data_IF_065450441604
#
_entry.id   IF_065450441604
#
_cell.length_a   1.000
_cell.length_b   1.000
_cell.length_c   1.000
_cell.angle_alpha   90.00
_cell.angle_beta   90.00
_cell.angle_gamma   90.00
#
_symmetry.space_group_name_H-M   'P 1'
#
loop_
_entity.id
_entity.type
_entity.pdbx_description
1 polymer ?
#
# COMPACT_ATOMS: atom_id res chain seq x y z
N UNK A 1 -33.48 -43.05 -5.20
CA UNK A 1 -32.73 -42.17 -5.96
C UNK A 1 -32.07 -41.73 -5.10
N UNK A 2 -30.85 -41.94 -5.90
CA UNK A 2 -29.43 -40.77 -5.68
C UNK A 2 -29.44 -39.52 -5.42
N UNK A 3 -29.43 -38.77 -4.41
CA UNK A 3 -29.37 -37.45 -4.49
C UNK A 3 -27.87 -37.06 -4.75
N UNK A 4 -27.37 -36.53 -6.36
CA UNK A 4 -26.56 -36.05 -6.53
C UNK A 4 -26.13 -34.73 -6.10
N UNK A 5 -25.46 -34.62 -4.65
CA UNK A 5 -25.27 -32.59 -4.31
C UNK A 5 -24.11 -32.41 -5.08
N UNK A 6 -24.59 -31.76 -6.77
CA UNK A 6 -23.91 -31.17 -7.34
C UNK A 6 -22.84 -29.65 -7.03
N UNK A 7 -23.45 -29.23 -6.03
CA UNK A 7 -22.61 -28.11 -5.67
C UNK A 7 -21.77 -28.21 -4.26
N UNK A 8 -21.08 -28.01 -3.91
CA UNK A 8 -20.73 -28.43 -2.45
C UNK A 8 -20.46 -26.98 -1.96
N UNK A 9 -21.07 -27.01 -0.38
CA UNK A 9 -20.87 -25.67 0.16
C UNK A 9 -19.36 -24.90 0.38
N UNK A 10 -18.39 -25.92 -0.08
CA UNK A 10 -17.32 -25.61 0.00
C UNK A 10 -16.90 -24.77 -1.23
N UNK A 11 -17.59 -24.87 -2.32
CA UNK A 11 -16.99 -23.67 -3.48
C UNK A 11 -17.53 -22.54 -3.20
N UNK A 12 -18.61 -22.51 -2.31
CA UNK A 12 -19.61 -21.30 -2.35
C UNK A 12 -18.83 -20.43 -1.30
N UNK A 13 -18.51 -21.21 0.04
CA UNK A 13 -17.63 -20.73 1.04
C UNK A 13 -16.50 -20.35 0.24
N UNK A 14 -15.30 -21.14 -0.40
CA UNK A 14 -14.20 -20.48 -0.82
C UNK A 14 -14.10 -19.88 -1.84
N UNK A 15 -15.15 -19.23 -2.73
CA UNK A 15 -15.27 -18.20 -3.47
C UNK A 15 -15.81 -17.03 -2.61
N UNK A 16 -16.87 -16.98 -1.68
CA UNK A 16 -16.69 -15.98 -0.96
C UNK A 16 -15.99 -16.01 0.06
N UNK A 17 -15.01 -16.50 0.56
CA UNK A 17 -13.78 -15.73 1.12
C UNK A 17 -12.78 -15.33 0.37
N UNK A 18 -12.65 -15.47 -0.50
CA UNK A 18 -11.17 -15.26 -1.86
C UNK A 18 -11.86 -13.65 -2.29
N UNK A 19 -13.27 -13.49 -2.03
CA UNK A 19 -14.13 -12.40 -2.92
C UNK A 19 -14.16 -11.28 -1.48
N UNK A 20 -13.97 -11.47 -0.03
CA UNK A 20 -14.00 -10.95 0.68
C UNK A 20 -12.05 -10.42 1.08
N UNK A 21 -11.55 -11.09 0.72
CA UNK A 21 -10.18 -11.02 1.02
C UNK A 21 -9.59 -10.30 0.00
N UNK A 22 -9.62 -10.52 -1.11
CA UNK A 22 -9.43 -9.68 -2.59
C UNK A 22 -10.15 -8.04 -2.04
N UNK A 23 -11.26 -7.82 -1.79
CA UNK A 23 -11.73 -6.91 -1.49
C UNK A 23 -10.80 -6.08 -0.49
N UNK A 24 -10.70 -6.92 0.69
CA UNK A 24 -10.38 -5.96 1.71
C UNK A 24 -8.54 -5.97 1.33
N UNK A 25 -7.73 -6.63 0.01
CA UNK A 25 -6.29 -5.92 0.06
C UNK A 25 -6.63 -5.12 -0.67
N UNK A 26 -7.51 -5.07 -1.52
CA UNK A 26 -7.49 -3.95 -2.66
C UNK A 26 -8.21 -2.35 -1.85
N UNK A 27 -8.90 -2.65 -0.60
CA UNK A 27 -8.85 -1.39 -0.07
C UNK A 27 -8.08 -0.93 0.94
N UNK A 28 -6.95 -1.98 1.40
CA UNK A 28 -5.65 -1.68 2.43
C UNK A 28 -4.59 -0.68 1.20
N UNK A 29 -4.18 -1.58 -0.17
CA UNK A 29 -3.93 -0.88 -1.45
C UNK A 29 -4.00 0.45 -1.59
N UNK A 30 -5.31 0.82 -1.52
CA UNK A 30 -5.95 2.24 -1.95
C UNK A 30 -5.34 3.16 -1.13
N UNK A 31 -5.77 2.68 0.37
CA UNK A 31 -5.29 3.85 1.08
C UNK A 31 -4.04 4.04 1.31
N UNK A 32 -3.09 2.65 1.33
CA UNK A 32 -1.34 3.01 1.62
C UNK A 32 -0.72 3.60 0.59
N UNK A 33 -1.56 3.27 -0.41
CA UNK A 33 -0.90 4.09 -1.54
C UNK A 33 -0.99 5.30 -1.43
N UNK A 34 -2.13 5.70 -1.42
CA UNK A 34 -2.81 7.33 -1.11
C UNK A 34 -1.87 8.06 -0.21
N UNK A 35 -1.80 7.52 1.06
CA UNK A 35 -0.74 8.17 1.88
C UNK A 35 0.33 7.86 1.62
N UNK A 36 1.32 7.03 0.80
CA UNK A 36 2.89 7.25 0.68
C UNK A 36 2.99 8.09 -0.89
N UNK A 37 1.66 8.44 -1.35
CA UNK A 37 2.08 9.54 -2.45
C UNK A 37 1.90 10.97 -1.61
N UNK A 38 0.90 11.19 -0.94
CA UNK A 38 0.83 12.00 -0.09
C UNK A 38 2.07 12.40 0.34
N UNK A 39 2.52 11.37 1.21
CA UNK A 39 3.82 11.43 1.63
C UNK A 39 5.04 12.07 0.96
N UNK A 40 4.83 11.57 -0.30
CA UNK A 40 5.81 11.87 -1.35
C UNK A 40 5.63 13.28 -2.08
N UNK A 41 4.89 13.90 -2.46
CA UNK A 41 4.45 15.06 -2.29
C UNK A 41 4.63 16.26 -1.70
N UNK A 42 4.59 15.73 -0.24
CA UNK A 42 4.74 16.97 0.53
C UNK A 42 6.45 16.89 0.49
N UNK A 43 6.90 15.45 0.72
CA UNK A 43 8.75 15.59 0.90
C UNK A 43 8.91 16.32 -0.72
N UNK A 44 8.25 16.46 -2.10
CA UNK A 44 8.69 16.96 -2.90
C UNK A 44 8.64 18.61 -2.83
N UNK A 45 7.56 18.91 -2.77
CA UNK A 45 7.00 20.36 -1.87
C UNK A 45 7.90 20.94 -0.73
N UNK A 46 8.34 20.14 -0.16
CA UNK A 46 9.30 20.83 0.62
C UNK A 46 10.91 21.17 0.02
N UNK A 47 10.93 19.99 -0.58
CA UNK A 47 12.62 20.34 -0.59
C UNK A 47 12.51 20.92 -2.24
N UNK A 48 11.82 21.71 -3.14
CA UNK A 48 11.32 23.03 -4.28
C UNK A 48 11.55 23.77 -3.40
N UNK A 49 10.67 24.03 -2.51
CA UNK A 49 10.56 24.97 -1.46
C UNK A 49 11.88 25.46 -0.91
N UNK A 50 12.94 24.38 -0.53
CA UNK A 50 14.58 25.04 0.40
C UNK A 50 14.82 25.33 -1.44
N UNK A 51 15.09 24.67 -2.52
CA UNK A 51 15.62 24.79 -3.06
C UNK A 51 15.44 26.40 -4.29
N UNK A 52 13.93 26.58 -3.93
CA UNK A 52 14.04 27.97 -4.67
C UNK A 52 14.15 29.68 -3.22
N UNK A 53 13.79 28.66 -2.55
CA UNK A 53 14.91 29.69 -1.02
C UNK A 53 16.14 30.27 -1.58
N UNK A 54 16.82 29.28 -1.37
CA UNK A 54 18.04 29.08 -2.02
C UNK A 54 18.49 30.11 -3.19
N UNK A 55 17.94 30.45 -4.43
CA UNK A 55 17.91 30.87 -5.33
C UNK A 55 17.31 32.27 -5.52
N UNK A 56 16.14 32.86 -4.57
CA UNK A 56 15.34 33.91 -4.45
C UNK A 56 15.86 34.90 -4.55
N UNK A 57 17.03 35.35 -3.55
CA UNK A 57 17.99 35.92 -3.70
C UNK A 57 19.04 37.03 -4.49
N UNK A 58 19.82 35.55 -5.78
CA UNK A 58 20.25 36.02 -6.61
C UNK A 58 19.32 35.87 -8.14
N UNK A 59 18.31 35.36 -7.68
CA UNK A 59 17.13 35.55 -8.79
C UNK A 59 16.40 36.97 -9.24
N UNK A 60 16.06 37.69 -7.95
CA UNK A 60 15.68 38.53 -8.09
C UNK A 60 16.57 39.79 -8.27
N UNK A 61 18.26 39.59 -8.16
CA UNK A 61 18.84 40.63 -8.40
C UNK A 61 19.40 40.18 -9.80
N UNK A 62 19.20 39.07 -10.45
CA UNK A 62 19.62 39.05 -11.57
C UNK A 62 18.30 39.27 -13.10
N UNK A 63 17.04 39.53 -12.51
CA UNK A 63 15.61 40.05 -12.67
C UNK A 63 15.61 41.78 -12.63
N UNK A 64 16.14 42.64 -11.73
CA UNK A 64 16.12 43.90 -11.51
C UNK A 64 17.32 44.18 -12.42
N UNK A 65 18.69 43.37 -12.25
CA UNK A 65 19.35 43.98 -13.61
C UNK A 65 19.00 43.85 -14.76
N UNK A 66 17.83 43.19 -15.22
CA UNK A 66 17.40 42.66 -16.68
C UNK A 66 18.80 41.77 -17.24
N UNK A 67 19.42 40.93 -16.67
CA UNK A 67 20.66 39.97 -16.88
C UNK A 67 19.40 38.96 -17.12
N UNK A 68 18.53 38.41 -17.99
CA UNK A 68 18.01 37.93 -18.40
C UNK A 68 18.93 36.02 -18.84
N UNK A 69 20.21 36.37 -18.91
CA UNK A 69 21.12 34.98 -18.85
C UNK A 69 21.38 34.52 -17.41
N UNK A 70 21.93 35.16 -16.56
CA UNK A 70 21.69 34.74 -15.12
C UNK A 70 21.05 34.30 -14.22
N UNK A 71 20.02 34.92 -14.54
CA UNK A 71 18.55 34.03 -14.41
C UNK A 71 18.12 32.59 -14.85
N UNK A 72 18.55 32.41 -16.43
CA UNK A 72 18.37 31.17 -16.70
C UNK A 72 19.30 30.39 -15.94
N UNK A 73 20.72 30.73 -15.98
CA UNK A 73 21.56 29.85 -15.22
C UNK A 73 21.45 29.39 -13.80
N UNK A 74 20.87 30.03 -13.08
CA UNK A 74 20.22 29.88 -11.67
C UNK A 74 18.89 29.12 -11.61
N UNK A 75 17.96 29.24 -12.68
CA UNK A 75 16.61 28.73 -12.80
C UNK A 75 16.82 26.63 -13.34
N UNK A 76 18.39 27.29 -14.23
CA UNK A 76 18.93 25.48 -14.98
C UNK A 76 19.80 25.13 -13.49
N UNK A 77 20.24 25.77 -12.40
CA UNK A 77 20.92 24.97 -11.80
C UNK A 77 20.17 24.61 -10.07
N UNK A 78 19.02 24.79 -10.42
CA UNK A 78 17.85 23.88 -9.79
C UNK A 78 17.24 22.62 -10.50
N UNK A 79 17.79 22.28 -11.82
CA UNK A 79 17.59 20.98 -12.42
C UNK A 79 18.40 19.78 -11.52
N UNK A 80 19.80 20.16 -10.87
CA UNK A 80 20.18 19.17 -10.02
C UNK A 80 19.84 18.86 -8.73
N UNK A 81 18.29 19.57 -8.26
CA UNK A 81 17.70 18.38 -7.29
C UNK A 81 17.22 17.32 -8.29
N UNK A 82 16.95 17.32 -8.96
CA UNK A 82 16.44 15.98 -10.19
C UNK A 82 14.56 15.55 -10.10
N UNK A 83 14.15 16.36 -9.22
CA UNK A 83 12.77 16.45 -9.19
C UNK A 83 11.93 17.37 -9.92
N UNK A 84 12.96 18.26 -10.57
CA UNK A 84 12.32 19.49 -11.00
C UNK A 84 11.76 19.10 -12.80
N UNK A 85 10.54 18.91 -13.09
CA UNK A 85 10.11 18.47 -14.33
C UNK A 85 9.64 19.94 -15.33
N UNK A 86 9.29 20.96 -14.64
CA UNK A 86 9.17 22.38 -15.72
C UNK A 86 9.70 23.33 -14.56
N UNK A 87 10.00 24.70 -14.82
CA UNK A 87 9.90 26.09 -14.54
C UNK A 87 9.50 26.88 -14.97
N UNK A 88 8.78 27.94 -14.87
CA UNK A 88 7.66 28.59 -15.39
C UNK A 88 8.38 30.26 -14.47
N UNK A 89 8.86 31.20 -14.91
CA UNK A 89 8.53 32.54 -14.32
C UNK A 89 7.25 33.45 -15.08
N UNK A 90 6.81 33.83 -14.01
CA UNK A 90 5.43 34.77 -14.35
C UNK A 90 5.64 35.61 -13.61
N UNK A 91 5.40 37.09 -14.84
CA UNK A 91 5.41 38.14 -13.89
C UNK A 91 3.81 38.71 -13.43
N UNK A 92 3.79 39.89 -12.71
CA UNK A 92 2.28 40.27 -11.89
C UNK A 92 1.22 40.86 -13.18
N UNK A 93 1.72 41.07 -14.24
CA UNK A 93 0.80 41.14 -15.50
C UNK A 93 0.31 39.81 -16.05
N UNK A 94 0.55 38.38 -15.71
CA UNK A 94 0.23 36.93 -15.92
C UNK A 94 1.26 36.94 -17.26
N UNK A 95 2.39 37.74 -17.58
CA UNK A 95 3.48 37.11 -18.17
C UNK A 95 4.44 36.28 -18.13
N UNK A 96 4.49 35.24 -19.06
CA UNK A 96 5.51 34.16 -18.74
C UNK A 96 6.63 34.35 -19.76
N UNK A 97 7.47 35.11 -18.51
CA UNK A 97 8.51 35.81 -18.97
C UNK A 97 9.60 34.30 -19.71
N UNK A 98 9.66 33.32 -18.60
CA UNK A 98 11.03 32.20 -18.93
C UNK A 98 10.12 30.77 -18.87
N UNK A 99 9.98 29.90 -20.20
CA UNK A 99 9.45 28.19 -19.55
C UNK A 99 10.86 27.47 -19.48
N UNK A 100 11.06 26.95 -19.01
CA UNK A 100 12.04 26.11 -18.78
C UNK A 100 11.34 24.25 -18.59
N UNK A 101 11.44 23.42 -19.70
CA UNK A 101 11.40 21.97 -19.46
C UNK A 101 12.45 21.12 -19.35
N UNK A 102 12.33 20.29 -18.16
CA UNK A 102 13.56 19.72 -17.63
C UNK A 102 13.23 18.22 -17.97
N UNK A 103 11.61 17.58 -17.98
CA UNK A 103 11.20 16.30 -18.37
C UNK A 103 11.02 16.09 -19.79
N UNK A 104 11.02 14.90 -20.30
CA UNK A 104 10.38 14.48 -21.46
C UNK A 104 8.97 14.07 -21.37
N UNK A 105 8.08 14.98 -22.15
CA UNK A 105 6.48 14.96 -22.31
C UNK A 105 5.87 13.31 -22.25
N UNK A 106 5.74 12.67 -21.29
CA UNK A 106 5.11 11.12 -21.85
C UNK A 106 3.66 11.61 -21.49
N UNK A 107 2.92 10.75 -22.48
CA UNK A 107 1.83 11.20 -22.26
C UNK A 107 0.66 9.90 -20.73
N UNK A 108 0.60 10.53 -19.85
CA UNK A 108 -0.13 10.17 -18.37
C UNK A 108 -1.39 9.73 -18.80
N UNK A 109 -2.31 8.79 -18.49
CA UNK A 109 -3.54 8.66 -18.24
C UNK A 109 -4.35 9.55 -17.53
N UNK A 110 -5.24 9.98 -18.46
CA UNK A 110 -6.48 11.04 -17.42
C UNK A 110 -6.75 10.37 -15.94
N UNK A 111 -7.44 8.75 -15.88
CA UNK A 111 -7.68 8.63 -14.56
C UNK A 111 -6.58 8.04 -13.73
N UNK A 112 -4.94 8.07 -14.15
CA UNK A 112 -4.46 8.21 -13.40
C UNK A 112 -3.59 9.70 -13.08
N UNK A 113 -3.93 10.75 -13.73
CA UNK A 113 -3.88 12.14 -13.20
C UNK A 113 -5.06 12.31 -12.10
N UNK A 114 -5.91 11.99 -12.08
CA UNK A 114 -6.99 12.00 -11.37
C UNK A 114 -6.86 11.44 -10.07
N UNK A 115 -6.58 10.18 -9.96
CA UNK A 115 -6.31 9.14 -8.85
C UNK A 115 -4.93 9.53 -8.51
N UNK A 116 -4.01 10.12 -8.82
CA UNK A 116 -2.65 10.15 -8.06
C UNK A 116 -2.33 11.92 -7.76
N UNK A 117 -3.45 12.67 -8.31
CA UNK A 117 -3.37 14.03 -8.12
C UNK A 117 -1.98 14.67 -8.80
N UNK A 118 -1.89 14.65 -10.14
CA UNK A 118 -0.66 14.98 -10.98
C UNK A 118 -1.43 16.33 -12.13
N UNK A 119 -0.58 17.40 -12.02
CA UNK A 119 0.38 17.48 -11.43
C UNK A 119 0.70 18.48 -10.38
N UNK A 120 2.07 17.92 -9.45
CA UNK A 120 2.33 18.64 -8.22
C UNK A 120 2.90 20.25 -8.55
N UNK A 121 2.54 21.08 -8.17
CA UNK A 121 3.38 22.35 -8.43
C UNK A 121 3.19 23.21 -6.80
N UNK A 122 4.40 23.64 -6.96
CA UNK A 122 4.45 24.77 -6.10
C UNK A 122 4.66 25.71 -7.08
N UNK A 123 4.12 27.27 -6.03
CA UNK A 123 3.51 28.39 -6.49
C UNK A 123 5.13 29.50 -5.37
N UNK A 124 5.92 29.99 -5.70
CA UNK A 124 7.19 30.04 -5.03
C UNK A 124 6.63 31.90 -5.44
N UNK A 125 6.20 33.02 -4.24
CA UNK A 125 6.09 34.22 -5.14
C UNK A 125 7.70 34.98 -4.81
N UNK A 126 7.85 35.60 -5.48
CA UNK A 126 9.27 36.25 -6.22
C UNK A 126 9.07 37.76 -5.32
N UNK A 127 9.68 38.63 -4.29
CA UNK A 127 9.60 39.80 -3.61
C UNK A 127 10.99 40.12 -4.23
N UNK A 128 10.99 41.70 -4.70
CA UNK A 128 11.92 42.06 -5.31
C UNK A 128 12.27 43.46 -4.42
N UNK A 129 13.58 43.70 -3.75
CA UNK A 129 13.94 44.39 -2.75
C UNK A 129 13.66 45.68 -2.93
N UNK A 130 12.97 46.29 -2.16
CA UNK A 130 12.35 47.41 -1.90
C UNK A 130 11.85 48.20 -0.73
N UNK A 131 10.63 47.22 -0.44
CA UNK A 131 9.70 47.33 1.02
C UNK A 131 9.49 45.90 1.91
N UNK A 132 9.38 46.27 2.85
CA UNK A 132 9.29 45.20 3.83
C UNK A 132 8.77 43.70 3.60
N UNK A 133 8.58 42.68 4.10
CA UNK A 133 7.90 41.18 3.61
C UNK A 133 6.65 41.21 4.16
N UNK A 134 6.15 42.10 5.34
CA UNK A 134 4.65 42.01 6.03
C UNK A 134 3.49 42.56 5.03
N UNK A 135 3.76 43.25 4.12
CA UNK A 135 2.63 43.95 3.04
C UNK A 135 2.50 44.34 2.16
N UNK A 136 4.02 43.72 1.38
CA UNK A 136 4.54 44.07 -0.12
C UNK A 136 3.59 42.80 -1.07
N UNK A 137 2.54 43.11 -1.84
CA UNK A 137 2.45 42.32 -2.92
C UNK A 137 3.43 41.52 -3.88
N UNK A 138 3.31 40.55 -4.07
CA UNK A 138 4.37 39.66 -4.31
C UNK A 138 4.35 40.14 -6.44
N UNK A 139 5.72 40.67 -6.58
CA UNK A 139 5.83 41.65 -8.10
C UNK A 139 6.27 40.04 -9.07
N UNK A 140 5.74 38.93 -9.23
CA UNK A 140 6.41 37.66 -9.67
C UNK A 140 6.02 36.31 -8.98
N UNK A 141 5.96 35.65 -9.72
CA UNK A 141 5.67 33.86 -9.11
C UNK A 141 6.48 32.90 -10.11
N UNK A 142 7.26 31.89 -9.07
CA UNK A 142 8.03 30.61 -9.57
C UNK A 142 7.26 29.90 -9.61
N UNK A 143 6.58 29.19 -10.78
CA UNK A 143 5.96 28.14 -10.83
C UNK A 143 6.88 27.43 -11.01
N UNK A 144 6.95 25.98 -10.01
CA UNK A 144 7.91 25.05 -9.96
C UNK A 144 6.78 23.85 -10.28
N UNK A 145 6.90 22.94 -10.92
CA UNK A 145 6.44 21.70 -11.58
C UNK A 145 7.30 20.39 -10.92
N UNK A 146 7.02 19.33 -10.47
CA UNK A 146 7.54 18.06 -10.27
C UNK A 146 7.40 17.45 -11.51
N UNK A 147 8.80 16.34 -12.18
CA UNK A 147 8.50 15.91 -13.13
C UNK A 147 7.35 15.17 -13.07
N UNK A 148 6.35 14.70 -13.84
CA UNK A 148 5.33 13.69 -13.66
C UNK A 148 5.28 12.50 -13.90
N UNK A 149 6.30 12.35 -14.82
CA UNK A 149 6.55 10.71 -15.22
C UNK A 149 7.16 9.90 -14.15
N UNK A 150 8.03 10.77 -13.49
CA UNK A 150 9.20 10.40 -11.94
C UNK A 150 7.60 9.63 -11.24
N UNK A 151 7.27 10.72 -10.53
CA UNK A 151 6.06 10.60 -9.44
C UNK A 151 5.14 8.94 -10.28
N UNK A 152 4.27 9.19 -11.64
CA UNK A 152 3.88 8.52 -11.79
C UNK A 152 4.20 6.36 -12.08
N UNK A 153 6.16 6.66 -12.56
CA UNK A 153 6.97 5.52 -12.32
C UNK A 153 7.06 4.99 -11.13
N UNK A 154 6.85 5.75 -9.95
CA UNK A 154 7.06 5.47 -8.68
C UNK A 154 5.72 5.06 -8.17
N UNK A 155 4.60 5.36 -8.55
CA UNK A 155 3.31 4.75 -8.33
C UNK A 155 3.01 3.74 -8.46
N UNK A 156 3.32 3.82 -9.82
CA UNK A 156 3.22 2.15 -10.28
C UNK A 156 4.11 1.40 -9.65
N UNK A 157 5.53 1.38 -9.70
CA UNK A 157 6.01 0.61 -8.47
C UNK A 157 5.96 -0.03 -7.53
N UNK A 158 5.21 0.98 -6.89
CA UNK A 158 4.70 1.14 -5.40
C UNK A 158 3.71 0.07 -5.41
N UNK A 159 2.72 0.39 -6.07
CA UNK A 159 1.73 -0.68 -5.98
C UNK A 159 2.01 -2.05 -6.79
N UNK A 160 2.70 -2.32 -7.61
CA UNK A 160 3.10 -3.50 -8.12
C UNK A 160 4.13 -4.11 -6.91
N UNK A 161 4.61 -3.50 -6.36
CA UNK A 161 5.50 -4.09 -5.03
C UNK A 161 4.48 -4.37 -4.12
N UNK A 162 3.44 -3.47 -3.45
CA UNK A 162 2.24 -3.75 -2.26
C UNK A 162 0.76 -4.81 -3.54
N UNK A 163 0.98 -4.57 -4.21
CA UNK A 163 0.60 -5.96 -4.82
C UNK A 163 0.99 -7.41 -4.66
N UNK A 164 2.01 -7.54 -4.96
CA UNK A 164 2.90 -8.65 -4.81
C UNK A 164 3.49 -9.51 -3.29
N UNK A 165 3.42 -8.21 -2.76
CA UNK A 165 3.25 -8.56 -1.15
C UNK A 165 2.70 -9.06 -0.38
N UNK A 166 1.44 -8.21 -1.07
CA UNK A 166 0.24 -8.64 0.04
C UNK A 166 -0.46 -10.15 -0.64
N UNK A 167 -0.05 -10.62 -1.38
CA UNK A 167 -0.76 -11.76 -2.60
C UNK A 167 0.13 -12.57 -2.09
N UNK A 168 1.74 -12.53 -1.84
CA UNK A 168 2.46 -13.66 -1.33
C UNK A 168 2.10 -13.77 0.33
N UNK A 169 1.83 -12.98 0.95
CA UNK A 169 1.67 -12.58 2.58
C UNK A 169 -0.07 -13.73 2.66
N UNK A 170 -0.74 -13.24 1.84
CA UNK A 170 -2.39 -14.10 1.38
C UNK A 170 -1.57 -15.58 1.40
N UNK A 171 -0.74 -15.89 0.67
CA UNK A 171 -0.55 -17.23 0.18
C UNK A 171 0.60 -17.72 1.31
N UNK A 172 0.87 -17.58 2.00
CA UNK A 172 1.77 -17.55 2.90
C UNK A 172 0.92 -18.29 3.83
N UNK A 173 -0.07 -17.14 4.70
CA UNK A 173 -0.73 -17.42 5.76
C UNK A 173 -1.86 -18.51 5.33
N UNK A 174 -2.18 -18.33 4.21
CA UNK A 174 -3.29 -19.70 3.33
C UNK A 174 -2.54 -21.15 4.01
N UNK A 175 -1.34 -21.31 3.33
CA UNK A 175 -0.66 -22.42 3.11
C UNK A 175 0.00 -22.86 4.89
N UNK A 176 0.30 -21.67 5.84
CA UNK A 176 0.37 -22.21 7.12
C UNK A 176 -0.82 -22.13 8.20
N UNK A 177 -1.94 -21.46 7.52
CA UNK A 177 -3.49 -21.61 7.96
C UNK A 177 -3.82 -22.94 7.84
N UNK A 178 -3.62 -23.76 7.01
CA UNK A 178 -4.46 -24.95 6.38
C UNK A 178 -3.37 -25.79 7.39
N UNK A 179 -2.19 -25.66 6.90
CA UNK A 179 -1.21 -26.76 7.93
C UNK A 179 -1.42 -26.84 9.00
N UNK A 180 -1.33 -25.39 9.84
CA UNK A 180 -1.93 -25.91 11.40
C UNK A 180 -3.12 -26.46 11.49
N UNK A 181 -4.04 -26.35 10.62
CA UNK A 181 -5.75 -26.82 10.90
C UNK A 181 -5.39 -28.74 10.91
N UNK A 182 -4.75 -28.73 9.83
CA UNK A 182 -4.20 -29.81 9.27
C UNK A 182 -3.80 -31.13 10.70
N UNK A 183 -2.98 -30.47 10.46
CA UNK A 183 -2.23 -31.15 12.03
C UNK A 183 -2.34 -31.05 13.39
N UNK A 184 -2.90 -29.91 13.76
CA UNK A 184 -3.38 -29.72 15.08
C UNK A 184 -5.16 -30.30 15.49
N UNK A 185 -5.82 -30.54 14.10
CA UNK A 185 -7.05 -30.43 14.28
C UNK A 185 -7.53 -31.86 13.38
N UNK A 186 -7.45 -31.83 12.12
CA UNK A 186 -7.52 -33.32 11.66
C UNK A 186 -6.80 -34.51 11.72
N UNK A 187 -5.65 -34.45 11.49
CA UNK A 187 -4.88 -35.19 12.06
C UNK A 187 -5.58 -36.31 13.45
N UNK A 188 -5.74 -35.71 14.28
CA UNK A 188 -5.95 -36.32 15.99
C UNK A 188 -7.08 -36.58 15.91
N UNK A 189 -8.22 -36.00 14.78
CA UNK A 189 -9.35 -36.13 14.90
C UNK A 189 -9.41 -37.53 13.84
N UNK A 190 -8.62 -37.78 12.75
CA UNK A 190 -8.84 -38.82 11.94
C UNK A 190 -8.24 -40.33 12.41
N UNK A 191 -7.40 -40.02 13.28
CA UNK A 191 -7.05 -40.85 14.20
C UNK A 191 -8.25 -41.60 14.89
N UNK A 192 -8.61 -40.87 15.73
CA UNK A 192 -10.07 -41.05 17.02
C UNK A 192 -11.00 -41.90 16.32
N UNK A 193 -11.07 -41.04 15.03
CA UNK A 193 -12.43 -41.61 13.95
C UNK A 193 -12.10 -43.02 13.73
N UNK A 194 -10.38 -43.59 13.41
CA UNK A 194 -10.37 -44.83 12.80
C UNK A 194 -10.31 -46.11 13.49
N UNK A 195 -9.84 -45.48 15.34
CA UNK A 195 -9.96 -46.70 16.24
C UNK A 195 -11.50 -46.69 16.88
N UNK A 196 -12.21 -45.60 16.45
CA UNK A 196 -13.96 -45.92 16.56
C UNK A 196 -14.44 -46.88 15.84
N UNK A 197 -13.66 -46.80 15.00
CA UNK A 197 -14.55 -48.09 13.67
C UNK A 197 -13.54 -48.79 13.51
N UNK A 198 -13.00 -49.77 14.00
CA UNK A 198 -11.96 -50.81 14.23
C UNK A 198 -13.45 -51.81 14.77
N UNK A 199 -13.34 -52.93 14.24
CA UNK A 199 -14.37 -53.80 14.50
C UNK A 199 -13.55 -54.63 16.42
N UNK A 200 -12.26 -54.01 16.66
CA UNK A 200 -12.27 -54.40 17.94
C UNK A 200 -12.67 -54.34 19.00
N UNK A 201 -13.29 -54.51 19.85
CA UNK A 201 -13.82 -54.74 21.28
C UNK A 201 -13.55 -53.28 21.62
N UNK A 202 -13.96 -52.22 22.78
CA UNK A 202 -14.49 -51.01 22.61
C UNK A 202 -12.91 -50.62 24.04
N UNK A 203 -11.84 -50.74 23.62
CA UNK A 203 -10.53 -50.58 24.17
C UNK A 203 -10.65 -48.83 24.62
N UNK A 204 -9.89 -48.33 25.64
CA UNK A 204 -9.73 -46.99 25.67
C UNK A 204 -9.00 -46.01 25.03
N UNK A 205 -9.96 -44.89 24.62
CA UNK A 205 -9.11 -44.98 23.28
C UNK A 205 -8.18 -43.42 23.97
N UNK A 206 -6.46 -43.73 23.25
CA UNK A 206 -5.68 -42.58 23.62
C UNK A 206 -5.67 -41.73 23.74
N UNK A 207 -5.47 -40.79 24.81
CA UNK A 207 -5.18 -39.17 24.38
C UNK A 207 -3.72 -38.60 24.04
N UNK A 208 -3.79 -37.43 22.47
CA UNK A 208 -2.40 -37.57 22.66
C UNK A 208 -2.29 -36.03 23.56
N UNK A 209 -0.59 -36.00 24.06
CA UNK A 209 -0.51 -35.49 24.78
C UNK A 209 -0.85 -33.74 24.42
N UNK A 210 -0.76 -33.79 23.40
CA UNK A 210 -1.04 -31.74 23.20
C UNK A 210 -2.44 -31.84 23.00
N UNK A 211 -3.66 -32.66 23.58
CA UNK A 211 -4.68 -32.39 23.35
C UNK A 211 -5.37 -33.13 25.16
N UNK A 212 -4.38 -33.36 26.18
CA UNK A 212 -5.00 -33.60 27.04
C UNK A 212 -5.76 -32.69 27.97
N UNK A 213 -5.96 -31.45 27.93
CA UNK A 213 -6.58 -30.07 28.46
C UNK A 213 -7.34 -29.60 27.32
N UNK A 214 -7.92 -30.00 26.18
CA UNK A 214 -8.56 -29.05 25.48
C UNK A 214 -9.86 -30.06 25.28
N UNK A 215 -10.52 -29.41 23.88
CA UNK A 215 -12.16 -29.90 23.93
C UNK A 215 -12.18 -31.35 23.11
N UNK A 216 -11.15 -31.68 22.49
CA UNK A 216 -10.91 -33.27 22.08
C UNK A 216 -10.00 -34.05 22.99
N UNK A 217 -9.56 -33.73 24.18
CA UNK A 217 -8.70 -34.04 25.43
C UNK A 217 -10.12 -35.05 26.47
N UNK A 218 -11.19 -33.64 26.55
CA UNK A 218 -12.35 -33.59 27.07
C UNK A 218 -13.55 -34.71 26.78
N UNK A 219 -13.50 -34.57 25.37
CA UNK A 219 -14.40 -35.71 24.54
C UNK A 219 -13.62 -37.41 25.08
N UNK A 220 -12.30 -37.85 24.22
CA UNK A 220 -11.75 -38.72 24.70
C UNK A 220 -11.72 -39.06 26.17
N UNK A 221 -11.66 -38.32 27.28
CA UNK A 221 -11.88 -38.73 28.24
C UNK A 221 -13.44 -39.12 28.84
N UNK A 222 -14.46 -38.58 28.47
CA UNK A 222 -15.72 -38.56 27.94
C UNK A 222 -16.21 -39.62 27.44
N UNK A 223 -15.63 -40.47 26.34
CA UNK A 223 -15.83 -41.62 25.60
C UNK A 223 -15.47 -42.79 26.38
N UNK A 224 -13.70 -42.50 26.95
CA UNK A 224 -13.56 -43.60 28.45
C UNK A 224 -14.51 -43.76 28.77
N UNK A 225 -14.74 -42.70 29.96
CA UNK A 225 -15.45 -42.84 31.06
C UNK A 225 -16.79 -43.83 30.62
N UNK A 226 -17.40 -43.42 29.64
CA UNK A 226 -18.70 -44.19 29.12
C UNK A 226 -18.75 -45.82 28.69
N UNK A 227 -17.40 -45.92 27.98
CA UNK A 227 -17.10 -47.18 27.35
C UNK A 227 -16.91 -48.33 29.13
N UNK A 228 -16.33 -47.72 29.72
CA UNK A 228 -15.82 -48.38 30.91
C UNK A 228 -17.22 -48.75 31.85
N UNK A 229 -17.85 -47.62 32.05
CA UNK A 229 -19.15 -47.93 32.42
C UNK A 229 -20.02 -49.26 31.69
N UNK A 230 -20.20 -49.29 30.98
CA UNK A 230 -20.89 -50.38 29.75
C UNK A 230 -19.91 -51.89 29.96
N UNK A 231 -18.87 -51.97 30.23
CA UNK A 231 -17.70 -53.08 30.74
C UNK A 231 -18.07 -53.36 31.75
N UNK A 232 -18.09 -52.56 33.08
CA UNK A 232 -18.85 -52.87 34.14
C UNK A 232 -20.13 -53.22 34.57
N UNK A 233 -20.75 -52.78 33.54
CA UNK A 233 -22.58 -53.53 33.88
C UNK A 233 -23.02 -54.32 32.77
N UNK A 234 -21.87 -55.07 32.11
CA UNK A 234 -22.16 -56.26 30.96
C UNK A 234 -21.15 -57.34 31.81
N UNK A 235 -20.58 -57.34 33.00
CA UNK A 235 -19.99 -58.07 34.09
C UNK A 235 -21.10 -58.87 35.13
#
# INVERSE_FOLDING_TARGET
MKLRVKRSLTIKQMAAVTGVTLVTIAIFIIIQLSHLLQQRKDDYISQLNNAAAQIQSPLAEALLSSDLNKAKTLVVGLKTSGILGRADIVLPNNVRVMSLNFADHHPIPKLAKQLFGIPVEVNVPLYFYGISPKDAQPQGHLILQVDSNRVYRFALSTLALMLTTYLLLALILTISISWCINRIIIHPLRDIARELNGEQSPAPLPCPESHQDDELGLLIKGYNRQSNKQKVQSK
#
